data_IF_836836377374
#
_entry.id   IF_836836377374
#
_cell.length_a   1.000
_cell.length_b   1.000
_cell.length_c   1.000
_cell.angle_alpha   90.00
_cell.angle_beta   90.00
_cell.angle_gamma   90.00
#
_symmetry.space_group_name_H-M   'P 1'
#
loop_
_entity.id
_entity.type
_entity.pdbx_description
1 polymer ?
#
# COMPACT_ATOMS: atom_id res chain seq x y z
N UNK A 1 12.76 -23.30 -28.94
CA UNK A 1 11.53 -24.25 -28.20
C UNK A 1 10.42 -23.32 -27.62
N UNK A 2 9.47 -24.03 -27.88
CA UNK A 2 8.23 -23.30 -26.89
C UNK A 2 7.24 -24.27 -26.09
N UNK A 3 7.09 -24.14 -25.07
CA UNK A 3 6.23 -24.82 -24.26
C UNK A 3 4.70 -24.80 -24.47
N UNK A 4 3.80 -25.71 -23.90
CA UNK A 4 2.08 -24.79 -24.09
C UNK A 4 2.47 -23.85 -22.65
N UNK A 5 2.60 -24.99 -21.44
CA UNK A 5 2.65 -24.19 -20.22
C UNK A 5 3.76 -24.05 -19.60
N UNK A 6 3.99 -22.82 -18.88
CA UNK A 6 5.36 -22.86 -18.16
C UNK A 6 4.36 -22.88 -16.24
N UNK A 7 5.15 -23.07 -15.43
CA UNK A 7 4.76 -23.01 -14.50
C UNK A 7 6.29 -22.77 -13.50
N UNK A 8 5.95 -22.07 -12.50
CA UNK A 8 6.91 -21.78 -11.60
C UNK A 8 6.53 -20.82 -10.56
N UNK A 9 7.89 -21.36 -9.07
CA UNK A 9 7.98 -20.35 -8.13
C UNK A 9 9.60 -19.73 -8.15
N UNK A 10 9.63 -18.42 -8.72
CA UNK A 10 10.72 -18.05 -8.88
C UNK A 10 11.05 -17.42 -7.43
N UNK A 11 12.96 -17.31 -7.75
CA UNK A 11 13.37 -17.06 -6.57
C UNK A 11 12.70 -15.39 -6.54
N UNK A 12 12.43 -14.76 -5.05
CA UNK A 12 12.15 -13.55 -4.99
C UNK A 12 13.57 -12.57 -4.95
N UNK A 13 14.70 -12.90 -4.78
CA UNK A 13 15.44 -11.93 -3.97
C UNK A 13 15.82 -10.95 -4.93
N UNK A 14 15.99 -9.70 -4.69
CA UNK A 14 15.99 -8.55 -5.51
C UNK A 14 15.58 -8.12 -6.87
N UNK A 15 13.69 -8.88 -6.14
CA UNK A 15 12.60 -8.70 -7.76
C UNK A 15 13.47 -9.90 -8.99
N UNK A 16 14.03 -10.75 -8.82
CA UNK A 16 14.47 -11.96 -9.94
C UNK A 16 13.33 -12.15 -10.61
N UNK A 17 12.37 -12.50 -9.57
CA UNK A 17 10.97 -13.00 -9.98
C UNK A 17 10.78 -12.65 -11.13
N UNK A 18 10.28 -11.09 -10.94
CA UNK A 18 9.60 -10.23 -12.47
C UNK A 18 10.50 -11.08 -13.95
N UNK A 19 11.64 -11.11 -13.89
CA UNK A 19 12.45 -11.55 -14.75
C UNK A 19 12.23 -12.98 -15.57
N UNK A 20 12.38 -13.46 -14.26
CA UNK A 20 11.82 -15.54 -14.51
C UNK A 20 10.21 -15.24 -15.05
N UNK A 21 9.16 -14.33 -15.02
CA UNK A 21 7.93 -14.14 -15.48
C UNK A 21 7.69 -14.35 -16.79
N UNK A 22 8.48 -13.06 -17.08
CA UNK A 22 9.05 -12.31 -18.09
C UNK A 22 9.25 -13.73 -19.27
N UNK A 23 10.27 -14.20 -18.83
CA UNK A 23 11.38 -15.39 -19.61
C UNK A 23 10.21 -16.47 -19.88
N UNK A 24 8.93 -16.82 -18.68
CA UNK A 24 7.91 -17.45 -18.57
C UNK A 24 7.64 -17.59 -19.39
N UNK A 25 6.84 -16.31 -19.76
CA UNK A 25 6.04 -15.74 -20.68
C UNK A 25 6.50 -15.52 -22.41
N UNK A 26 7.89 -15.78 -22.14
CA UNK A 26 8.90 -15.67 -23.39
C UNK A 26 8.72 -17.13 -24.10
N UNK A 27 8.38 -17.92 -23.30
CA UNK A 27 9.12 -19.49 -23.22
C UNK A 27 8.41 -20.38 -23.86
N UNK A 28 6.78 -19.89 -23.44
CA UNK A 28 5.20 -20.55 -23.13
C UNK A 28 4.53 -20.33 -24.21
N UNK A 29 3.83 -20.82 -24.96
CA UNK A 29 3.00 -20.74 -26.40
C UNK A 29 1.40 -20.23 -25.97
N UNK A 30 1.13 -20.51 -24.67
CA UNK A 30 -0.35 -20.34 -24.41
C UNK A 30 -0.31 -20.10 -22.76
N UNK A 31 0.25 -20.26 -21.98
CA UNK A 31 0.04 -20.22 -20.35
C UNK A 31 1.48 -19.97 -19.46
N UNK A 32 1.47 -19.38 -19.30
CA UNK A 32 2.16 -19.11 -18.18
C UNK A 32 1.69 -18.95 -16.92
N UNK A 33 2.24 -19.62 -15.76
CA UNK A 33 1.80 -19.64 -14.15
C UNK A 33 2.40 -19.53 -13.14
N UNK A 34 2.52 -18.24 -13.04
CA UNK A 34 3.51 -17.94 -11.51
C UNK A 34 3.07 -17.94 -10.45
N UNK A 35 3.49 -18.25 -8.95
CA UNK A 35 3.84 -17.49 -7.87
C UNK A 35 4.85 -16.68 -7.16
N UNK A 36 4.26 -15.40 -6.92
CA UNK A 36 5.23 -14.45 -6.43
C UNK A 36 5.04 -13.63 -5.50
N UNK A 37 5.43 -13.01 -5.27
CA UNK A 37 5.28 -11.44 -4.01
C UNK A 37 4.65 -10.74 -4.78
N UNK A 38 3.50 -10.12 -4.04
CA UNK A 38 2.63 -9.36 -4.68
C UNK A 38 2.93 -8.24 -4.79
N UNK A 39 4.27 -7.09 -4.20
CA UNK A 39 4.95 -6.05 -4.14
C UNK A 39 4.83 -5.09 -5.85
N UNK A 40 5.35 -6.40 -6.86
CA UNK A 40 5.15 -5.60 -8.35
C UNK A 40 3.64 -4.93 -8.46
N UNK A 41 2.54 -5.35 -8.03
CA UNK A 41 1.14 -4.61 -7.88
C UNK A 41 1.53 -3.08 -7.66
N UNK A 42 1.98 -2.71 -6.40
CA UNK A 42 1.87 -1.35 -6.11
C UNK A 42 3.14 -1.17 -5.94
N UNK A 43 4.34 -1.51 -6.25
CA UNK A 43 5.87 -0.75 -5.96
C UNK A 43 5.88 0.00 -7.48
N UNK A 44 6.10 1.04 -7.50
CA UNK A 44 6.96 2.06 -8.72
C UNK A 44 8.40 1.72 -8.96
N UNK A 45 8.14 2.30 -10.02
CA UNK A 45 9.91 2.73 -10.67
C UNK A 45 10.07 1.25 -11.13
N UNK A 46 10.41 1.68 -12.52
CA UNK A 46 12.24 0.58 -13.54
C UNK A 46 10.98 -1.10 -13.49
N UNK A 47 11.66 -1.88 -13.25
CA UNK A 47 11.53 -3.34 -13.30
C UNK A 47 9.74 -3.52 -13.03
N UNK A 48 8.83 -2.44 -11.80
CA UNK A 48 8.00 -3.25 -11.39
C UNK A 48 6.80 -2.73 -12.92
N UNK A 49 7.26 -1.29 -13.08
CA UNK A 49 6.40 -0.88 -14.44
C UNK A 49 6.47 -1.36 -15.96
N UNK A 50 7.45 -1.96 -15.90
CA UNK A 50 8.13 -2.57 -17.18
C UNK A 50 7.30 -3.83 -17.65
N UNK A 51 7.30 -5.04 -16.16
CA UNK A 51 6.87 -5.84 -15.69
C UNK A 51 5.04 -6.03 -16.14
N UNK A 52 4.86 -5.14 -15.24
CA UNK A 52 3.17 -4.31 -15.30
C UNK A 52 2.49 -4.17 -16.72
N UNK A 53 3.86 -3.33 -18.05
CA UNK A 53 3.55 -2.99 -19.10
C UNK A 53 3.17 -4.22 -19.66
N UNK A 54 4.52 -5.20 -19.27
CA UNK A 54 4.46 -6.35 -20.38
C UNK A 54 3.72 -7.31 -20.10
N UNK A 55 3.25 -7.54 -18.64
CA UNK A 55 2.63 -9.25 -18.55
C UNK A 55 1.37 -8.60 -18.22
N UNK A 56 0.78 -7.79 -17.28
CA UNK A 56 -0.63 -7.49 -16.80
C UNK A 56 -1.26 -7.66 -17.79
N UNK A 57 -1.30 -6.91 -19.12
CA UNK A 57 -2.07 -7.15 -20.36
C UNK A 57 -2.42 -8.19 -20.57
N UNK A 58 -1.69 -9.63 -20.04
CA UNK A 58 -2.14 -11.24 -20.63
C UNK A 58 -2.50 -11.57 -19.05
N UNK A 59 -2.94 -11.37 -18.34
CA UNK A 59 -3.35 -11.66 -17.36
C UNK A 59 -4.84 -12.11 -17.12
N UNK A 60 -5.22 -13.04 -17.09
CA UNK A 60 -6.72 -13.75 -17.11
C UNK A 60 -7.06 -13.84 -15.54
N UNK A 61 -6.55 -14.37 -15.02
CA UNK A 61 -6.77 -14.21 -13.27
C UNK A 61 -5.30 -13.99 -12.76
N UNK A 62 -5.94 -13.53 -11.39
CA UNK A 62 -4.84 -13.32 -9.94
C UNK A 62 -5.49 -14.10 -8.82
N UNK A 63 -4.78 -14.55 -8.03
CA UNK A 63 -5.43 -14.92 -6.69
C UNK A 63 -4.18 -13.71 -5.75
N UNK A 64 -4.58 -13.41 -5.13
CA UNK A 64 -3.82 -12.53 -3.87
C UNK A 64 -3.59 -12.88 -2.74
N UNK A 65 -2.83 -13.37 -1.59
CA UNK A 65 -2.85 -13.67 -0.21
C UNK A 65 -1.83 -12.34 0.38
N UNK A 66 -2.42 -11.34 1.07
CA UNK A 66 -1.86 -10.67 1.78
C UNK A 66 -1.42 -11.42 2.93
N UNK A 67 -1.52 -12.34 3.86
CA UNK A 67 -1.09 -12.89 4.44
C UNK A 67 -0.34 -14.47 4.24
N UNK A 68 1.05 -14.72 3.85
CA UNK A 68 1.38 -15.09 2.94
C UNK A 68 1.42 -16.89 4.03
N UNK A 69 1.69 -16.61 5.18
CA UNK A 69 1.06 -17.37 6.51
C UNK A 69 0.50 -18.42 5.98
N UNK A 70 -1.12 -18.41 5.35
CA UNK A 70 -1.87 -18.82 5.12
C UNK A 70 -1.35 -20.01 3.59
N UNK A 71 -0.15 -19.53 3.36
CA UNK A 71 0.59 -20.70 1.99
C UNK A 71 1.82 -21.09 2.39
N UNK A 72 2.25 -20.37 2.90
CA UNK A 72 3.88 -20.49 3.06
C UNK A 72 4.72 -20.39 4.76
N UNK A 73 5.60 -21.29 5.47
CA UNK A 73 5.93 -21.22 6.58
C UNK A 73 6.91 -19.80 6.52
N UNK A 74 6.93 -18.68 5.58
CA UNK A 74 8.23 -17.72 5.33
C UNK A 74 7.64 -16.12 5.67
N UNK A 75 7.87 -15.47 6.12
CA UNK A 75 7.33 -13.94 5.90
C UNK A 75 8.08 -13.35 4.27
N UNK A 76 6.96 -13.02 3.80
CA UNK A 76 7.28 -12.36 2.22
C UNK A 76 6.14 -10.75 2.38
N UNK A 77 7.41 -9.88 2.77
CA UNK A 77 6.50 -8.80 2.78
C UNK A 77 5.58 -8.50 1.97
N UNK A 78 4.21 -7.34 1.80
CA UNK A 78 3.86 -7.75 0.78
C UNK A 78 2.75 -9.03 0.37
N UNK A 79 2.70 -10.00 0.86
CA UNK A 79 1.92 -10.94 0.55
C UNK A 79 2.37 -11.79 -0.59
N UNK A 80 1.74 -12.72 -1.39
CA UNK A 80 1.98 -13.09 -2.56
C UNK A 80 0.62 -13.71 -3.19
N UNK A 81 1.31 -13.44 -4.41
CA UNK A 81 0.18 -13.72 -5.70
C UNK A 81 0.56 -14.52 -6.65
N UNK A 82 -0.44 -15.61 -7.08
CA UNK A 82 -0.25 -16.13 -8.45
C UNK A 82 -1.57 -15.94 -9.12
N UNK A 83 -1.23 -16.21 -10.80
CA UNK A 83 -1.67 -15.62 -11.70
C UNK A 83 -1.45 -16.73 -12.95
N UNK A 84 -2.58 -16.47 -13.59
CA UNK A 84 -2.31 -16.84 -15.06
C UNK A 84 -2.70 -15.76 -16.07
N UNK A 85 -1.31 -15.72 -16.96
CA UNK A 85 -1.16 -14.93 -18.04
C UNK A 85 -1.23 -15.99 -19.15
N UNK A 86 -2.63 -15.75 -19.71
CA UNK A 86 -2.61 -16.00 -21.17
C UNK A 86 -2.70 -15.23 -22.10
N UNK A 87 -1.75 -15.55 -23.21
CA UNK A 87 -1.68 -14.76 -24.74
C UNK A 87 -2.34 -15.00 -25.24
N UNK A 88 -3.83 -15.51 -25.31
CA UNK A 88 -4.72 -15.19 -26.10
C UNK A 88 -6.11 -13.63 -25.72
N UNK A 89 -4.81 -13.44 -24.15
CA UNK A 89 -6.36 -12.42 -23.55
C UNK A 89 -5.25 -11.15 -23.51
N UNK A 90 -5.68 -9.78 -23.91
CA UNK A 90 -5.02 -8.90 -24.55
C UNK A 90 -6.02 -7.43 -23.62
N UNK A 91 -6.53 -7.79 -22.50
CA UNK A 91 -7.99 -7.04 -21.81
C UNK A 91 -7.23 -7.06 -20.44
N UNK A 92 -6.72 -5.90 -19.51
CA UNK A 92 -6.61 -6.01 -18.21
C UNK A 92 -7.96 -5.80 -17.85
N UNK A 93 -9.22 -5.50 -18.68
CA UNK A 93 -10.43 -5.02 -18.02
C UNK A 93 -10.71 -6.73 -17.52
N UNK A 94 -10.52 -7.77 -17.93
CA UNK A 94 -11.31 -9.43 -17.73
C UNK A 94 -10.48 -9.46 -16.46
N UNK A 95 -9.41 -9.31 -16.30
CA UNK A 95 -8.59 -10.17 -14.78
C UNK A 95 -9.82 -10.15 -13.50
N UNK A 96 -10.23 -11.38 -13.47
CA UNK A 96 -10.55 -11.95 -12.37
C UNK A 96 -9.45 -12.23 -11.36
N UNK A 97 -9.97 -11.10 -10.12
CA UNK A 97 -9.18 -11.21 -8.87
C UNK A 97 -9.97 -12.18 -7.98
N UNK A 98 -9.30 -13.26 -7.54
CA UNK A 98 -10.31 -14.33 -6.46
C UNK A 98 -9.08 -13.85 -5.39
N UNK A 99 -9.47 -13.32 -4.40
CA UNK A 99 -8.84 -13.36 -3.46
C UNK A 99 -9.71 -13.97 -1.82
N UNK A 100 -9.49 -14.49 -0.79
CA UNK A 100 -9.84 -15.31 -0.04
C UNK A 100 -10.59 -14.06 1.12
N UNK A 101 -9.67 -12.84 1.00
CA UNK A 101 -10.21 -12.19 2.06
C UNK A 101 -11.38 -11.51 2.29
N UNK A 102 -12.34 -11.75 3.29
CA UNK A 102 -13.67 -11.42 3.51
C UNK A 102 -13.81 -9.77 3.15
N UNK A 103 -12.94 -9.21 3.42
CA UNK A 103 -13.28 -7.71 2.98
C UNK A 103 -12.93 -7.42 1.24
N UNK A 104 -11.87 -8.03 0.80
CA UNK A 104 -11.72 -7.83 -0.47
C UNK A 104 -12.59 -8.65 -1.43
N UNK A 105 -13.35 -7.92 -2.29
CA UNK A 105 -14.81 -8.52 -3.03
C UNK A 105 -14.06 -8.53 -4.36
N UNK A 106 -14.26 -10.23 -4.72
CA UNK A 106 -13.71 -10.11 -6.13
C UNK A 106 -14.08 -8.99 -7.19
N UNK A 107 -13.11 -8.44 -8.23
CA UNK A 107 -12.96 -7.23 -8.94
C UNK A 107 -12.04 -7.37 -9.80
N UNK A 108 -12.32 -6.41 -11.29
CA UNK A 108 -11.94 -6.30 -12.01
C UNK A 108 -10.52 -5.57 -11.48
N UNK A 109 -9.15 -5.85 -12.92
CA UNK A 109 -7.89 -5.25 -12.47
C UNK A 109 -7.81 -4.04 -12.65
N UNK A 110 -7.84 -2.68 -12.11
CA UNK A 110 -8.01 -1.39 -12.98
C UNK A 110 -6.80 -0.88 -13.07
N UNK A 111 -6.46 -0.73 -14.78
CA UNK A 111 -5.36 -0.50 -15.09
C UNK A 111 -4.52 1.11 -14.46
N UNK A 112 -5.62 1.71 -13.89
CA UNK A 112 -4.72 3.20 -12.91
C UNK A 112 -4.00 2.60 -12.12
N UNK A 113 -4.93 1.39 -11.28
CA UNK A 113 -4.68 0.57 -9.81
C UNK A 113 -4.16 -0.55 -9.79
N UNK A 114 -3.16 -0.87 -10.35
CA UNK A 114 -3.15 -2.28 -9.71
C UNK A 114 -2.68 -2.77 -8.59
N UNK A 115 -2.57 -2.39 -7.68
CA UNK A 115 -2.23 -2.20 -6.27
C UNK A 115 -3.69 -2.39 -5.64
N UNK A 116 -4.90 -1.59 -6.21
CA UNK A 116 -6.17 -1.59 -5.89
C UNK A 116 -6.65 -3.19 -6.15
N UNK A 117 -6.66 -3.71 -5.18
CA UNK A 117 -6.64 -5.45 -5.73
C UNK A 117 -8.34 -5.81 -5.69
N UNK A 118 -9.28 -4.76 -5.64
CA UNK A 118 -10.68 -5.22 -4.98
C UNK A 118 -11.65 -3.64 -5.62
N UNK A 119 -12.85 -3.53 -6.17
CA UNK A 119 -13.27 -2.34 -6.23
C UNK A 119 -13.69 -1.24 -5.15
N UNK A 120 -13.71 -2.22 -3.58
CA UNK A 120 -13.92 -1.27 -2.34
C UNK A 120 -12.52 -0.35 -2.61
N UNK A 121 -11.38 -0.65 -2.38
CA UNK A 121 -10.19 -0.05 -2.68
C UNK A 121 -10.20 1.12 -3.70
N UNK A 122 -10.92 0.94 -4.93
CA UNK A 122 -10.81 1.71 -6.02
C UNK A 122 -12.03 2.85 -5.74
N UNK A 123 -13.24 1.93 -4.93
CA UNK A 123 -14.27 3.35 -4.85
C UNK A 123 -13.68 3.97 -3.99
N UNK A 124 -13.29 3.97 -2.94
CA UNK A 124 -12.21 4.76 -1.80
C UNK A 124 -11.22 5.99 -2.41
N UNK A 125 -10.36 5.34 -3.63
CA UNK A 125 -9.82 6.52 -4.37
C UNK A 125 -10.23 7.40 -4.99
N UNK A 126 -11.29 6.79 -5.95
CA UNK A 126 -12.14 7.47 -6.42
C UNK A 126 -12.85 8.54 -5.64
N UNK A 127 -13.01 8.60 -4.53
CA UNK A 127 -13.26 9.41 -3.55
C UNK A 127 -12.68 10.74 -3.30
N UNK A 128 -11.28 9.95 -3.73
CA UNK A 128 -9.82 10.96 -2.85
C UNK A 128 -9.52 11.46 -3.79
N UNK A 129 -9.20 11.15 -5.34
CA UNK A 129 -8.39 11.49 -6.40
C UNK A 129 -8.40 13.25 -6.90
N UNK A 130 -9.67 13.40 -6.54
CA UNK A 130 -9.36 15.25 -6.91
C UNK A 130 -9.24 16.04 -5.89
N UNK A 131 -8.57 15.39 -4.41
CA UNK A 131 -7.95 16.17 -3.37
C UNK A 131 -6.71 16.63 -3.80
N UNK A 132 -5.82 17.56 -3.25
CA UNK A 132 -4.29 17.78 -3.09
C UNK A 132 -4.11 16.15 -2.28
N UNK A 133 -2.99 16.25 -2.79
CA UNK A 133 -2.39 14.71 -1.98
C UNK A 133 -1.26 15.30 -0.65
N UNK A 134 -1.03 14.64 0.20
CA UNK A 134 -0.71 14.95 1.51
C UNK A 134 0.98 14.98 1.19
N UNK A 135 1.13 15.91 1.66
CA UNK A 135 3.04 15.70 0.78
C UNK A 135 3.85 15.52 2.49
N UNK A 136 4.46 14.22 2.42
CA UNK A 136 4.59 13.46 3.35
C UNK A 136 6.10 13.02 3.08
N UNK A 137 7.44 13.92 3.78
CA UNK A 137 8.50 13.28 3.46
C UNK A 137 9.70 14.34 3.01
N UNK A 138 9.27 15.92 3.09
CA UNK A 138 10.29 16.61 2.73
C UNK A 138 9.93 17.94 3.79
N UNK A 139 10.45 18.03 4.77
CA UNK A 139 9.60 19.28 5.90
C UNK A 139 11.22 19.68 6.33
N UNK A 140 11.31 20.92 6.29
CA UNK A 140 12.26 22.29 6.89
C UNK A 140 12.67 21.45 8.25
N UNK A 141 14.20 21.18 8.46
CA UNK A 141 14.73 20.93 9.80
C UNK A 141 15.10 22.33 10.45
N UNK A 142 14.73 23.07 10.02
CA UNK A 142 14.69 24.17 10.83
C UNK A 142 13.57 24.94 11.89
N UNK A 143 12.46 24.17 12.27
CA UNK A 143 11.15 24.75 12.83
C UNK A 143 11.64 23.59 14.05
N UNK A 144 10.57 25.08 15.10
CA UNK A 144 10.64 24.44 16.53
C UNK A 144 10.63 23.02 16.77
N UNK A 145 9.16 22.46 16.29
CA UNK A 145 9.30 21.03 16.70
C UNK A 145 8.76 20.65 15.34
N UNK A 146 9.24 19.18 15.68
CA UNK A 146 9.48 18.29 14.41
C UNK A 146 9.08 16.83 14.65
N UNK A 147 8.42 16.54 13.69
CA UNK A 147 7.93 15.10 13.91
C UNK A 147 8.18 13.53 13.10
N UNK A 148 8.85 13.39 13.39
CA UNK A 148 9.42 11.94 13.39
C UNK A 148 8.99 10.95 13.33
N UNK A 149 9.55 10.19 12.10
CA UNK A 149 8.56 8.35 11.95
C UNK A 149 9.39 7.76 11.32
N UNK A 150 9.57 6.32 11.96
CA UNK A 150 10.23 5.48 11.21
C UNK A 150 9.89 5.39 9.92
N UNK A 151 11.12 4.93 9.25
CA UNK A 151 10.74 3.85 7.58
C UNK A 151 9.79 2.94 7.52
N UNK A 152 10.29 2.13 8.75
CA UNK A 152 9.89 0.64 9.30
C UNK A 152 8.84 0.97 9.79
N UNK A 153 7.86 -0.35 9.37
CA UNK A 153 6.87 -0.87 10.25
C UNK A 153 7.48 -1.64 11.29
N UNK A 154 7.01 -1.23 12.89
CA UNK A 154 7.30 -2.11 13.70
C UNK A 154 6.91 -3.58 13.68
N UNK A 155 5.57 -3.36 13.16
CA UNK A 155 5.05 -4.88 13.53
C UNK A 155 4.74 -5.49 11.99
N UNK A 156 5.53 -6.55 12.08
CA UNK A 156 5.72 -7.01 10.30
C UNK A 156 4.15 -7.65 10.58
N UNK A 157 3.54 -7.60 10.59
CA UNK A 157 2.16 -7.64 11.24
C UNK A 157 0.87 -6.89 9.81
N UNK A 158 1.26 -6.34 8.85
CA UNK A 158 0.80 -5.66 7.81
C UNK A 158 -0.78 -6.38 7.54
N UNK A 159 -0.48 -7.76 8.41
CA UNK A 159 -1.20 -8.41 7.70
C UNK A 159 -2.53 -8.92 9.01
N UNK A 160 -2.10 -8.07 10.12
CA UNK A 160 -2.96 -8.63 10.87
C UNK A 160 -4.34 -6.97 11.39
N UNK A 161 -4.51 -6.68 10.22
CA UNK A 161 -5.61 -5.59 10.34
C UNK A 161 -5.14 -4.28 11.47
N UNK A 162 -3.67 -4.31 11.44
CA UNK A 162 -3.03 -3.07 12.57
C UNK A 162 -2.05 -2.72 11.69
N UNK A 163 -2.55 -1.79 10.95
CA UNK A 163 -0.85 -0.93 10.47
C UNK A 163 -0.69 -0.39 11.78
N UNK A 164 0.04 -0.78 12.58
CA UNK A 164 0.56 0.11 13.84
C UNK A 164 1.79 0.79 13.30
N UNK A 165 1.57 2.56 13.28
CA UNK A 165 2.38 3.11 13.04
C UNK A 165 3.25 3.79 14.38
N UNK A 166 4.31 3.42 14.11
CA UNK A 166 4.97 3.90 15.50
C UNK A 166 4.69 4.84 16.16
N UNK A 167 5.31 4.72 17.67
CA UNK A 167 4.63 5.97 18.59
C UNK A 167 4.79 7.17 18.09
N UNK A 168 4.72 8.30 17.67
CA UNK A 168 4.98 9.36 17.37
C UNK A 168 5.97 9.95 18.09
N UNK A 169 7.00 10.51 17.81
CA UNK A 169 8.32 11.20 17.98
C UNK A 169 8.07 12.45 17.81
N UNK A 170 7.91 13.41 18.66
CA UNK A 170 8.03 15.16 18.45
C UNK A 170 9.28 15.53 19.17
N UNK A 171 9.88 16.13 18.68
CA UNK A 171 12.02 16.18 18.96
C UNK A 171 11.12 18.02 18.93
N UNK A 172 11.65 18.54 20.28
CA UNK A 172 12.17 19.89 20.12
C UNK A 172 13.63 20.38 19.64
N UNK A 173 13.56 21.25 18.97
CA UNK A 173 14.92 22.12 18.68
C UNK A 173 15.84 21.78 19.69
N UNK A 174 15.74 21.86 20.66
CA UNK A 174 16.27 22.87 21.78
C UNK A 174 16.66 21.46 22.32
N UNK A 175 16.28 20.63 22.10
CA UNK A 175 16.56 18.95 22.49
C UNK A 175 16.69 18.37 21.67
N UNK A 176 17.49 18.32 20.46
CA UNK A 176 17.62 17.43 19.60
C UNK A 176 18.76 15.95 19.79
N UNK A 177 17.33 14.81 19.87
CA UNK A 177 18.07 13.44 20.08
C UNK A 177 19.00 13.51 18.62
N UNK A 178 19.91 12.37 18.78
CA UNK A 178 20.49 12.39 17.65
C UNK A 178 19.98 10.59 17.16
N UNK A 179 19.25 11.16 16.74
CA UNK A 179 17.81 9.91 15.90
C UNK A 179 18.71 9.28 14.19
N UNK A 180 18.41 8.69 14.40
CA UNK A 180 19.10 7.56 12.97
C UNK A 180 18.58 8.30 11.49
N UNK A 181 19.41 8.06 10.48
CA UNK A 181 18.35 8.65 9.26
C UNK A 181 17.10 7.31 9.21
N UNK A 182 17.05 6.48 9.99
CA UNK A 182 15.40 5.56 10.32
C UNK A 182 14.38 6.54 10.47
N UNK A 183 14.45 7.81 11.00
CA UNK A 183 13.49 7.74 11.35
C UNK A 183 13.43 9.71 11.20
N UNK A 184 13.78 10.07 9.78
CA UNK A 184 13.07 11.52 8.77
C UNK A 184 12.09 12.14 9.75
N UNK A 185 12.35 13.44 9.55
CA UNK A 185 11.56 14.58 9.93
C UNK A 185 10.56 14.58 8.94
N UNK A 186 9.14 14.22 9.37
CA UNK A 186 7.47 14.10 8.36
C UNK A 186 6.77 15.13 8.22
N UNK A 187 6.67 16.16 9.09
CA UNK A 187 6.19 17.27 9.71
C UNK A 187 7.07 18.40 10.79
N UNK A 188 6.85 19.46 10.27
CA UNK A 188 7.29 20.75 10.87
C UNK A 188 6.93 21.67 11.20
N UNK A 189 6.64 22.27 12.66
CA UNK A 189 6.20 23.65 12.75
C UNK A 189 6.90 24.38 13.88
N UNK A 190 6.25 25.77 14.06
CA UNK A 190 7.50 26.43 15.12
C UNK A 190 5.75 26.57 16.17
N UNK A 191 4.74 25.61 16.06
CA UNK A 191 3.76 25.51 16.64
C UNK A 191 3.21 24.20 16.95
N UNK A 192 3.24 23.72 18.34
CA UNK A 192 3.60 22.21 18.61
C UNK A 192 1.72 21.47 18.01
N UNK A 193 1.16 22.60 18.49
CA UNK A 193 -0.36 21.75 18.26
C UNK A 193 -0.84 22.10 16.86
N UNK A 194 0.00 22.64 15.86
CA UNK A 194 -0.26 22.02 14.44
C UNK A 194 0.48 20.70 13.98
N UNK A 195 1.72 20.17 14.86
CA UNK A 195 2.30 18.91 14.60
C UNK A 195 1.38 17.96 15.37
N UNK A 196 0.56 18.68 16.48
CA UNK A 196 -0.28 17.27 17.23
C UNK A 196 -1.60 17.48 16.03
N UNK A 197 -2.06 18.16 15.52
CA UNK A 197 -2.83 18.06 14.48
C UNK A 197 -2.71 17.13 13.42
N UNK A 198 -1.09 17.16 12.96
CA UNK A 198 -0.77 16.58 11.79
C UNK A 198 -0.93 15.32 12.53
N UNK A 199 -0.30 14.43 13.49
CA UNK A 199 -0.02 13.56 13.98
C UNK A 199 -1.69 12.64 14.03
N UNK A 200 -2.54 13.72 15.00
CA UNK A 200 -4.45 13.25 14.81
C UNK A 200 -4.50 12.70 13.49
N UNK A 201 -4.62 13.38 12.47
CA UNK A 201 -4.72 13.24 11.06
C UNK A 201 -4.14 11.54 10.46
N UNK A 202 -2.78 11.60 10.48
CA UNK A 202 -2.27 10.46 9.87
C UNK A 202 -2.48 9.07 10.65
N UNK A 203 -2.66 9.31 11.58
CA UNK A 203 -3.49 8.55 13.17
C UNK A 203 -4.85 8.02 13.21
N UNK A 204 -5.30 8.73 12.46
CA UNK A 204 -7.19 7.96 12.02
C UNK A 204 -7.21 6.85 10.91
N UNK A 205 -8.60 6.00 11.60
CA UNK A 205 -8.44 4.70 10.94
C UNK A 205 -8.56 5.01 9.49
N UNK A 206 -9.52 6.42 9.06
CA UNK A 206 -9.45 6.99 7.09
C UNK A 206 -7.86 7.15 6.88
N UNK A 207 -7.10 7.81 7.36
CA UNK A 207 -5.61 7.56 6.92
C UNK A 207 -4.99 6.74 6.35
N UNK A 208 -4.94 6.11 7.85
CA UNK A 208 -4.19 4.76 7.69
C UNK A 208 -5.22 3.25 7.09
N UNK A 209 -6.35 3.43 7.04
CA UNK A 209 -6.94 2.61 5.41
C UNK A 209 -6.06 3.01 4.25
N UNK A 210 -6.23 4.21 4.07
CA UNK A 210 -5.60 4.50 2.13
C UNK A 210 -4.59 4.30 2.33
N UNK A 211 -3.45 4.14 3.41
CA UNK A 211 -2.20 3.69 3.21
C UNK A 211 -2.10 1.94 2.96
N UNK A 212 -2.65 1.33 4.17
CA UNK A 212 -3.25 0.25 4.14
C UNK A 212 -3.35 -0.42 2.57
N UNK A 213 -4.16 0.54 1.76
CA UNK A 213 -4.58 0.02 0.15
C UNK A 213 -3.02 0.34 -0.59
N UNK A 214 -2.38 1.31 0.06
CA UNK A 214 -1.17 1.82 -1.05
C UNK A 214 0.06 0.80 -0.37
N UNK A 215 0.01 0.46 0.29
CA UNK A 215 1.30 -0.35 1.27
C UNK A 215 1.59 -1.60 0.14
N UNK A 216 2.93 -1.78 -0.09
CA UNK A 216 3.16 -2.81 -1.08
C UNK A 216 4.69 -3.54 -0.64
N UNK A 217 4.99 -3.18 0.45
CA UNK A 217 6.09 -3.27 1.63
C UNK A 217 5.96 -2.89 2.68
N UNK A 218 6.94 -3.38 3.84
CA UNK A 218 7.46 -2.69 5.45
C UNK A 218 7.75 -1.44 5.53
N UNK A 219 8.46 -0.87 4.30
CA UNK A 219 8.80 0.45 4.10
C UNK A 219 7.60 1.86 4.14
N UNK A 220 7.11 2.43 4.87
CA UNK A 220 6.36 3.31 5.14
C UNK A 220 7.10 4.56 4.97
N UNK A 221 8.07 4.32 4.62
CA UNK A 221 9.03 5.64 4.64
C UNK A 221 8.98 6.28 2.74
N UNK A 222 8.10 5.42 2.23
CA UNK A 222 8.18 6.18 0.80
C UNK A 222 7.16 7.04 0.60
N UNK A 223 7.18 8.33 0.20
CA UNK A 223 5.97 8.93 -0.29
C UNK A 223 5.12 8.22 -1.04
N UNK A 224 5.21 6.86 -1.95
CA UNK A 224 4.88 6.12 -2.43
C UNK A 224 3.19 5.47 -1.59
N UNK A 225 3.90 5.03 -0.11
CA UNK A 225 2.87 4.66 0.56
C UNK A 225 1.63 5.54 0.70
N UNK A 226 2.22 6.92 0.94
CA UNK A 226 1.25 7.99 1.20
C UNK A 226 0.56 8.73 0.20
N UNK A 227 0.19 7.67 -1.23
CA UNK A 227 -0.08 8.86 -2.98
C UNK A 227 -1.12 8.58 -2.71
N UNK A 228 -2.29 8.27 -1.40
CA UNK A 228 -4.25 7.88 -1.78
C UNK A 228 -4.21 9.05 -0.59
N UNK A 229 -3.58 9.11 0.57
CA UNK A 229 -3.63 10.15 1.40
C UNK A 229 -3.82 11.54 1.12
N UNK A 230 -4.92 12.09 0.87
CA UNK A 230 -5.66 13.04 1.08
C UNK A 230 -5.26 14.33 1.88
N UNK A 231 -4.31 15.69 1.69
CA UNK A 231 -4.35 16.64 2.25
C UNK A 231 -5.52 17.28 2.67
N UNK A 232 -5.61 17.28 4.52
CA UNK A 232 -7.10 17.29 4.89
C UNK A 232 -7.23 19.15 5.13
N UNK A 233 -6.09 19.70 4.43
CA UNK A 233 -6.19 21.22 4.57
C UNK A 233 -5.61 21.69 5.83
N UNK A 234 -5.56 22.77 7.01
CA UNK A 234 -4.97 23.03 7.91
C UNK A 234 -4.75 22.42 9.10
N UNK A 235 -3.87 22.35 9.61
CA UNK A 235 -3.30 21.65 10.61
C UNK A 235 -3.60 22.42 11.86
N UNK A 236 -4.44 22.94 12.33
CA UNK A 236 -5.33 24.01 13.03
C UNK A 236 -6.24 23.17 14.25
N UNK A 237 -7.00 21.85 14.06
CA UNK A 237 -7.28 21.52 15.37
C UNK A 237 -7.18 19.74 15.16
N UNK A 238 -7.67 18.86 16.26
CA UNK A 238 -7.30 17.20 16.12
C UNK A 238 -8.49 16.34 15.44
N UNK A 239 -8.20 16.14 14.16
CA UNK A 239 -8.88 15.53 13.52
C UNK A 239 -9.79 13.94 14.39
N UNK A 240 -11.01 14.03 14.01
CA UNK A 240 -11.51 12.64 14.11
C UNK A 240 -11.72 11.89 12.79
N UNK A 241 -11.71 10.94 13.24
CA UNK A 241 -12.41 9.93 11.88
C UNK A 241 -14.10 10.29 11.63
N UNK A 242 -14.68 10.60 12.64
CA UNK A 242 -15.73 11.00 11.85
C UNK A 242 -16.10 12.44 11.36
N UNK A 243 -15.00 12.98 11.51
CA UNK A 243 -15.04 14.61 10.82
C UNK A 243 -14.48 14.02 9.49
N UNK A 244 -13.31 13.46 8.89
CA UNK A 244 -13.03 12.54 7.76
C UNK A 244 -13.85 12.18 7.14
N UNK A 245 -14.58 10.94 7.94
CA UNK A 245 -15.29 10.13 6.71
C UNK A 245 -16.75 11.55 5.99
N UNK A 246 -17.42 12.08 6.84
CA UNK A 246 -18.02 13.30 6.29
C UNK A 246 -17.48 13.92 5.46
N UNK A 247 -16.42 14.80 5.56
CA UNK A 247 -15.58 15.37 4.49
C UNK A 247 -15.35 14.73 3.16
N UNK A 248 -15.10 13.82 2.93
CA UNK A 248 -15.21 12.49 1.87
C UNK A 248 -16.17 11.89 1.73
N UNK A 249 -17.31 12.36 2.34
CA UNK A 249 -18.40 11.67 1.41
C UNK A 249 -18.78 10.08 1.79
N UNK A 250 -17.72 9.69 2.85
CA UNK A 250 -18.05 7.95 2.71
C UNK A 250 -19.87 7.39 3.17
N UNK A 251 -20.03 6.39 2.44
CA UNK A 251 -21.27 5.92 3.06
C UNK A 251 -21.31 5.17 4.24
N UNK A 252 -21.85 4.75 5.17
CA UNK A 252 -22.27 3.96 5.85
C UNK A 252 -21.24 2.51 5.71
N UNK A 253 -21.46 1.85 4.38
CA UNK A 253 -21.05 0.45 4.08
C UNK A 253 -19.26 0.45 4.42
N UNK A 254 -19.04 2.03 3.58
CA UNK A 254 -17.29 2.09 3.33
C UNK A 254 -17.12 2.43 4.60
N UNK A 255 -17.20 3.26 5.85
CA UNK A 255 -16.94 3.42 7.09
C UNK A 255 -17.19 1.77 7.60
N UNK A 256 -18.12 1.18 7.85
CA UNK A 256 -18.24 -0.26 7.96
C UNK A 256 -17.33 -0.63 7.78
N UNK A 257 -16.61 -1.17 6.58
CA UNK A 257 -14.86 -1.52 6.28
C UNK A 257 -14.08 -1.06 6.62
N UNK A 258 -13.96 0.51 7.09
CA UNK A 258 -12.56 0.84 7.30
C UNK A 258 -12.82 0.49 8.98
N UNK A 259 -13.58 0.41 9.29
CA UNK A 259 -13.65 0.48 11.01
C UNK A 259 -13.74 -1.16 11.22
N UNK A 260 -14.11 -2.03 10.48
CA UNK A 260 -13.66 -3.73 10.30
C UNK A 260 -12.03 -4.23 10.16
N UNK A 261 -11.43 -3.07 9.22
CA UNK A 261 -10.34 -3.71 8.24
C UNK A 261 -8.77 -2.70 9.69
N UNK A 262 -9.26 -1.49 10.19
CA UNK A 262 -8.42 -0.81 10.48
C UNK A 262 -8.54 -0.57 12.48
N UNK A 263 -8.29 -1.63 13.10
CA UNK A 263 -8.41 -1.30 14.49
C UNK A 263 -7.68 -0.33 15.11
N UNK A 264 -8.40 0.16 16.34
CA UNK A 264 -8.13 1.49 17.29
C UNK A 264 -7.07 1.00 17.62
N UNK A 265 -6.17 1.71 17.83
CA UNK A 265 -4.44 2.46 18.89
C UNK A 265 -4.74 1.93 20.16
N UNK A 266 -4.22 0.62 20.81
CA UNK A 266 -3.69 0.88 21.82
C UNK A 266 -2.84 1.78 22.17
N UNK A 267 -3.31 2.91 22.79
CA UNK A 267 -2.47 3.91 23.35
C UNK A 267 -1.39 2.91 24.36
N UNK A 268 -0.13 3.04 24.50
CA UNK A 268 0.96 2.84 25.35
C UNK A 268 0.87 3.98 26.19
#
# INVERSE_FOLDING_TARGET
MKFDVVIGNPPYTNDLYLDFVQLGHQLSSKYTVMITPAKWQAKGGGKNEEFRANIVPYMSKIVYYPDERNIFDIGCSGGITYYLVDKQVHDIKNIINISDISWIKPAEMHRELYWCLNNTGYAFIQKTKNYKKLKFGHYCEDKKYRFRFSKLFTDRNIHEKNLVINPPYIEDSNNASKLSSNYPVRFSSDNIDEVKSFISYIYSKFARFLVLIGVCSTEMGSDYCWRFVPDPGPFDHIFTDDELYKKYNLTEEEINIIEYVIKERKQK
#
